data_IF_645500305224
#
_entry.id   IF_645500305224
#
_cell.length_a   1.000
_cell.length_b   1.000
_cell.length_c   1.000
_cell.angle_alpha   90.00
_cell.angle_beta   90.00
_cell.angle_gamma   90.00
#
_symmetry.space_group_name_H-M   'P 1'
#
loop_
_entity.id
_entity.type
_entity.pdbx_description
1 polymer ?
#
# COMPACT_ATOMS: atom_id res chain seq x y z
N UNK A 1 -4.19 -16.16 4.07
CA UNK A 1 -4.26 -16.43 2.69
C UNK A 1 -5.14 -15.94 1.78
N UNK A 2 -4.96 -16.45 0.23
CA UNK A 2 -6.05 -15.75 -0.51
C UNK A 2 -7.10 -16.47 -0.02
N UNK A 3 -8.34 -15.85 -0.09
CA UNK A 3 -9.75 -16.48 -0.43
C UNK A 3 -9.44 -17.47 -1.97
N UNK A 4 -9.72 -19.04 -1.40
CA UNK A 4 -10.41 -20.14 -2.66
C UNK A 4 -10.51 -19.36 -4.01
N UNK A 5 -11.41 -18.12 -3.58
CA UNK A 5 -11.87 -17.77 -5.27
C UNK A 5 -10.87 -17.41 -5.98
N UNK A 6 -10.45 -16.23 -4.89
CA UNK A 6 -9.17 -15.32 -5.70
C UNK A 6 -7.98 -16.19 -6.00
N UNK A 7 -7.78 -17.08 -5.23
CA UNK A 7 -6.56 -18.04 -5.96
C UNK A 7 -7.01 -18.83 -7.15
N UNK A 8 -8.25 -19.10 -7.30
CA UNK A 8 -9.16 -19.61 -8.69
C UNK A 8 -8.73 -18.20 -9.49
N UNK A 9 -9.52 -17.14 -9.25
CA UNK A 9 -9.79 -16.13 -10.77
C UNK A 9 -7.75 -15.89 -10.76
N UNK A 10 -7.22 -16.20 -9.90
CA UNK A 10 -5.57 -15.80 -10.31
C UNK A 10 -4.67 -16.92 -11.17
N UNK A 11 -5.45 -18.69 -10.71
CA UNK A 11 -5.37 -19.73 -11.68
C UNK A 11 -5.88 -19.37 -12.97
N UNK A 12 -6.79 -18.93 -13.19
CA UNK A 12 -7.39 -18.91 -14.49
C UNK A 12 -6.43 -17.63 -15.18
N UNK A 13 -5.73 -16.56 -15.14
CA UNK A 13 -5.27 -15.40 -15.37
C UNK A 13 -3.74 -15.65 -15.71
N UNK A 14 -3.40 -16.04 -14.44
CA UNK A 14 -1.85 -16.65 -14.48
C UNK A 14 -1.74 -18.25 -14.95
N UNK A 15 -2.25 -19.13 -14.91
CA UNK A 15 -1.95 -20.19 -15.12
C UNK A 15 -1.58 -20.97 -13.95
N UNK A 16 -1.59 -22.14 -13.93
CA UNK A 16 -1.42 -23.05 -12.72
C UNK A 16 0.04 -23.07 -12.48
N UNK A 17 1.14 -22.53 -13.39
CA UNK A 17 2.53 -22.52 -13.07
C UNK A 17 3.04 -22.04 -11.92
N UNK A 18 2.23 -21.05 -11.77
CA UNK A 18 2.58 -20.28 -10.66
C UNK A 18 1.81 -20.96 -8.85
N UNK A 19 1.66 -21.85 -8.90
CA UNK A 19 1.08 -22.97 -8.13
C UNK A 19 2.20 -23.80 -7.44
N UNK A 20 2.33 -24.34 -6.57
CA UNK A 20 3.20 -25.40 -5.65
C UNK A 20 2.18 -26.72 -5.78
N UNK A 21 2.93 -27.71 -5.74
CA UNK A 21 2.27 -29.01 -5.78
C UNK A 21 1.29 -28.90 -4.89
N UNK A 22 1.04 -28.42 -3.50
CA UNK A 22 0.35 -28.26 -2.62
C UNK A 22 -1.06 -27.61 -2.79
N UNK A 23 -1.26 -27.16 -4.32
CA UNK A 23 -1.71 -25.89 -4.47
C UNK A 23 -2.04 -24.30 -4.15
N UNK A 24 -0.60 -23.92 -3.43
CA UNK A 24 -0.43 -23.03 -2.62
C UNK A 24 0.27 -21.95 -3.72
N UNK A 25 -0.19 -20.50 -3.84
CA UNK A 25 0.38 -19.30 -4.73
C UNK A 25 1.22 -19.31 -4.22
N UNK A 26 2.45 -19.51 -5.60
CA UNK A 26 3.95 -18.92 -5.28
C UNK A 26 3.94 -17.27 -5.71
N UNK A 27 3.66 -16.73 -4.59
CA UNK A 27 3.91 -15.04 -4.28
C UNK A 27 4.79 -14.26 -5.07
N UNK A 28 6.58 -15.27 -5.16
CA UNK A 28 7.19 -14.49 -5.50
C UNK A 28 7.03 -14.96 -6.86
N UNK A 29 7.08 -15.85 -7.70
CA UNK A 29 6.68 -16.07 -9.00
C UNK A 29 5.55 -15.26 -9.83
N UNK A 30 4.63 -15.09 -9.25
CA UNK A 30 3.21 -13.84 -9.38
C UNK A 30 4.04 -13.08 -9.53
N UNK A 31 4.79 -11.94 -8.27
CA UNK A 31 5.25 -10.55 -8.19
C UNK A 31 6.66 -10.41 -9.61
N UNK A 32 7.05 -11.37 -9.56
CA UNK A 32 7.62 -11.56 -10.77
C UNK A 32 7.22 -11.47 -12.44
N UNK A 33 6.36 -11.84 -12.28
CA UNK A 33 5.25 -12.02 -13.78
C UNK A 33 4.52 -10.25 -13.81
N UNK A 34 4.16 -9.81 -13.07
CA UNK A 34 3.28 -8.50 -12.56
C UNK A 34 4.06 -7.55 -12.85
N UNK A 35 5.34 -7.89 -12.55
CA UNK A 35 6.80 -6.87 -12.48
C UNK A 35 7.09 -6.48 -13.95
N UNK A 36 7.36 -7.32 -14.56
CA UNK A 36 7.53 -7.41 -16.27
C UNK A 36 6.36 -6.89 -17.24
N UNK A 37 5.15 -7.19 -16.72
CA UNK A 37 4.34 -7.09 -17.28
C UNK A 37 3.08 -6.06 -17.18
N UNK A 38 2.80 -4.46 -17.29
CA UNK A 38 2.05 -3.56 -16.63
C UNK A 38 0.38 -4.56 -16.97
N UNK A 39 0.49 -5.08 -18.06
CA UNK A 39 -1.21 -5.47 -18.52
C UNK A 39 -1.49 -6.34 -17.18
N UNK A 40 -0.79 -7.47 -16.68
CA UNK A 40 -0.78 -8.16 -15.90
C UNK A 40 -0.59 -7.91 -14.78
N UNK A 41 -0.10 -6.65 -14.39
CA UNK A 41 -0.03 -6.10 -13.21
C UNK A 41 -1.42 -5.61 -12.80
N UNK A 42 -2.12 -4.94 -14.02
CA UNK A 42 -3.66 -4.65 -13.64
C UNK A 42 -4.75 -5.48 -13.76
N UNK A 43 -4.16 -7.00 -15.02
CA UNK A 43 -5.51 -7.89 -14.61
C UNK A 43 -5.14 -8.53 -12.83
N UNK A 44 -4.27 -8.46 -12.02
CA UNK A 44 -4.02 -9.10 -11.09
C UNK A 44 -4.77 -7.87 -9.92
N UNK A 45 -4.19 -6.93 -10.17
CA UNK A 45 -4.86 -5.94 -9.53
C UNK A 45 -6.72 -5.60 -9.84
N UNK A 46 -7.16 -6.09 -10.93
CA UNK A 46 -8.67 -6.26 -11.22
C UNK A 46 -9.45 -7.19 -9.69
N UNK A 47 -8.58 -8.28 -10.09
CA UNK A 47 -8.84 -9.06 -9.32
C UNK A 47 -9.10 -8.66 -7.61
N UNK A 48 -7.75 -8.37 -7.24
CA UNK A 48 -7.75 -7.88 -5.87
C UNK A 48 -8.12 -6.59 -4.94
N UNK A 49 -8.44 -5.74 -5.75
CA UNK A 49 -8.89 -5.10 -5.06
C UNK A 49 -10.71 -4.75 -5.00
N UNK A 50 -11.66 -5.13 -5.96
CA UNK A 50 -13.00 -5.00 -5.30
C UNK A 50 -12.61 -5.64 -4.05
N UNK A 51 -11.98 -6.65 -3.83
CA UNK A 51 -12.18 -7.45 -2.64
C UNK A 51 -11.78 -6.91 -1.33
N UNK A 52 -10.28 -6.43 -1.69
CA UNK A 52 -9.46 -5.54 -0.70
C UNK A 52 -10.62 -4.45 -0.01
N UNK A 53 -10.79 -3.84 -1.19
CA UNK A 53 -12.48 -2.61 -1.12
C UNK A 53 -13.53 -3.30 0.03
N UNK A 54 -13.97 -4.01 -0.24
CA UNK A 54 -15.07 -4.61 0.46
C UNK A 54 -14.51 -4.81 2.06
N UNK A 55 -13.83 -5.61 1.80
CA UNK A 55 -12.78 -6.17 3.55
C UNK A 55 -12.52 -4.65 4.32
N UNK A 56 -11.74 -3.77 3.73
CA UNK A 56 -11.34 -2.28 4.39
C UNK A 56 -12.61 -1.73 4.78
N UNK A 57 -13.93 -1.57 3.71
CA UNK A 57 -15.06 -0.72 4.30
C UNK A 57 -15.63 -1.47 5.36
N UNK A 58 -15.75 -2.59 5.05
CA UNK A 58 -16.06 -3.62 6.03
C UNK A 58 -15.68 -3.34 7.71
N UNK A 59 -14.43 -3.04 7.59
CA UNK A 59 -13.89 -2.83 8.96
C UNK A 59 -13.72 -1.57 9.02
N UNK A 60 -13.15 -0.71 8.62
CA UNK A 60 -13.78 1.00 8.22
C UNK A 60 -15.03 1.08 9.25
N UNK A 61 -16.07 0.51 8.49
CA UNK A 61 -17.42 0.64 9.48
C UNK A 61 -17.70 -0.05 10.55
N UNK A 62 -16.91 -0.58 11.08
CA UNK A 62 -17.22 -1.44 12.26
C UNK A 62 -16.52 -0.45 13.64
N UNK A 63 -15.24 0.37 13.26
CA UNK A 63 -14.47 1.12 13.92
C UNK A 63 -15.23 2.61 13.84
N UNK A 64 -16.23 3.11 12.72
CA UNK A 64 -16.89 4.33 12.59
C UNK A 64 -17.30 5.22 14.24
N UNK A 65 -18.08 4.81 14.39
CA UNK A 65 -18.24 5.26 15.74
C UNK A 65 -17.01 4.70 17.38
N UNK A 66 -15.75 4.34 16.88
CA UNK A 66 -14.65 4.36 17.73
C UNK A 66 -14.51 5.23 18.10
N UNK A 67 -13.70 5.72 19.62
CA UNK A 67 -13.14 6.90 19.86
C UNK A 67 -11.82 6.65 19.61
N UNK A 68 -11.56 5.73 19.18
CA UNK A 68 -9.89 5.48 18.68
C UNK A 68 -9.63 5.44 16.81
N UNK A 69 -8.49 5.72 16.81
CA UNK A 69 -8.21 6.09 15.46
C UNK A 69 -7.47 4.41 15.15
N UNK A 70 -8.85 4.42 13.74
CA UNK A 70 -8.48 3.08 12.89
C UNK A 70 -7.13 3.71 12.00
N UNK A 71 -6.06 3.20 11.97
CA UNK A 71 -5.05 3.10 10.63
C UNK A 71 -5.00 2.48 9.74
N UNK A 72 -5.06 2.87 8.06
CA UNK A 72 -4.75 1.82 7.37
C UNK A 72 -3.68 2.22 6.57
N UNK A 73 -2.89 0.88 6.68
CA UNK A 73 -1.83 1.23 5.65
C UNK A 73 -2.04 0.65 4.02
N UNK A 74 -2.08 1.87 3.44
CA UNK A 74 -2.37 1.58 2.01
C UNK A 74 -1.52 2.04 0.63
N UNK A 75 -0.67 0.95 0.30
CA UNK A 75 0.70 1.45 -0.38
C UNK A 75 0.25 2.41 -1.93
N UNK A 76 -0.74 1.63 -2.55
CA UNK A 76 -1.87 2.25 -3.85
C UNK A 76 -2.90 3.29 -3.29
N UNK A 77 -2.95 3.78 -2.42
CA UNK A 77 -4.08 4.94 -1.84
C UNK A 77 -4.43 5.86 -2.74
N UNK A 78 -3.85 6.59 -3.54
CA UNK A 78 -4.10 7.77 -4.28
C UNK A 78 -3.99 6.72 -6.19
N UNK A 79 -3.58 5.89 -6.08
CA UNK A 79 -3.42 5.21 -7.66
C UNK A 79 -5.20 4.78 -7.80
N UNK A 80 -5.61 3.77 -6.62
CA UNK A 80 -6.77 3.56 -6.62
C UNK A 80 -7.91 4.12 -6.14
N UNK A 81 -7.53 5.60 -5.74
CA UNK A 81 -8.63 6.94 -5.36
C UNK A 81 -9.47 6.54 -4.05
N UNK A 82 -8.60 5.35 -3.31
CA UNK A 82 -8.96 5.21 -1.57
C UNK A 82 -9.10 6.45 -0.63
N UNK A 83 -8.42 7.50 -1.55
CA UNK A 83 -8.18 8.57 -0.32
C UNK A 83 -9.53 8.89 -0.29
N UNK A 84 -10.32 8.68 -0.80
CA UNK A 84 -12.34 9.38 -0.82
C UNK A 84 -12.87 8.76 0.35
N UNK A 85 -11.95 7.22 1.04
CA UNK A 85 -12.78 6.44 2.00
C UNK A 85 -11.99 6.87 3.26
N UNK A 86 -11.27 7.63 3.84
CA UNK A 86 -9.99 8.51 4.83
C UNK A 86 -11.02 9.75 5.02
N UNK A 87 -10.79 10.25 6.33
CA UNK A 87 -11.34 11.10 6.65
C UNK A 87 -9.83 12.49 6.92
N UNK A 88 -8.55 11.60 6.86
CA UNK A 88 -6.91 12.24 6.72
C UNK A 88 -6.22 11.12 6.13
N UNK A 89 -5.66 11.84 5.40
CA UNK A 89 -4.32 10.88 4.68
C UNK A 89 -2.96 11.44 5.13
N UNK A 90 -2.09 10.47 5.74
CA UNK A 90 -0.71 10.14 6.26
C UNK A 90 0.41 9.98 5.01
N UNK A 91 1.15 10.97 4.64
CA UNK A 91 2.21 9.95 3.10
C UNK A 91 3.54 10.07 4.27
N UNK A 92 4.15 8.99 4.44
CA UNK A 92 5.53 8.70 4.74
C UNK A 92 6.62 9.25 3.98
N UNK A 93 7.46 10.17 3.78
CA UNK A 93 8.23 10.18 2.48
C UNK A 93 9.58 10.30 3.16
N UNK A 94 10.47 9.51 2.37
CA UNK A 94 12.04 9.77 2.54
C UNK A 94 12.23 10.61 0.91
N UNK A 95 13.77 10.38 0.92
CA UNK A 95 14.52 10.70 -0.22
C UNK A 95 14.32 10.15 -1.02
N UNK A 96 14.39 10.09 -2.87
CA UNK A 96 14.44 9.36 -3.96
C UNK A 96 15.83 8.27 -3.74
N UNK A 97 16.85 8.59 -3.08
CA UNK A 97 18.62 8.13 -2.92
C UNK A 97 17.96 7.15 -1.73
N UNK A 98 17.39 7.30 -0.91
CA UNK A 98 17.01 6.55 0.27
C UNK A 98 15.64 5.45 -0.23
N UNK A 99 14.80 5.75 -0.48
CA UNK A 99 13.79 4.87 -1.28
C UNK A 99 14.58 3.97 -2.55
N UNK A 100 15.20 4.62 -3.45
CA UNK A 100 16.16 3.22 -4.10
C UNK A 100 17.29 2.23 -3.26
N UNK A 101 18.13 2.85 -2.27
CA UNK A 101 18.81 2.29 -1.60
C UNK A 101 18.20 0.82 -0.70
N UNK A 102 16.92 1.22 0.20
CA UNK A 102 16.07 0.17 0.94
C UNK A 102 15.34 -0.75 -0.27
N UNK A 103 14.96 -0.56 -1.15
CA UNK A 103 14.82 -1.60 -2.17
C UNK A 103 15.44 -2.51 -2.64
N UNK A 104 16.24 -1.65 -3.16
CA UNK A 104 17.29 -2.82 -3.42
C UNK A 104 18.03 -3.93 -2.37
N UNK A 105 18.04 -2.99 -1.06
CA UNK A 105 18.77 -3.75 -0.26
C UNK A 105 17.44 -5.24 0.60
N UNK A 106 16.51 -4.68 0.55
CA UNK A 106 15.26 -5.35 1.56
C UNK A 106 14.50 -5.92 0.05
N UNK A 107 14.68 -5.98 -1.40
CA UNK A 107 14.44 -7.14 -2.34
C UNK A 107 15.76 -7.48 -2.98
N UNK A 108 16.78 -7.73 -2.66
CA UNK A 108 17.95 -7.93 -3.40
C UNK A 108 17.88 -7.64 -5.15
N UNK A 109 17.82 -6.56 -5.73
CA UNK A 109 17.49 -5.79 -6.58
C UNK A 109 18.20 -5.12 -6.90
N UNK A 110 18.89 -4.90 -8.32
CA UNK A 110 19.49 -3.93 -8.91
C UNK A 110 18.92 -2.66 -8.84
N UNK A 111 19.31 -1.49 -8.80
CA UNK A 111 19.05 0.10 -8.81
C UNK A 111 18.21 0.54 -10.19
N UNK A 112 18.30 0.19 -11.34
CA UNK A 112 17.95 0.07 -12.33
C UNK A 112 15.89 -0.45 -12.02
N UNK A 113 16.15 -1.98 -11.61
CA UNK A 113 14.78 -2.62 -11.07
C UNK A 113 13.95 -1.82 -10.00
N UNK A 114 14.44 -1.25 -8.61
CA UNK A 114 14.06 -0.91 -8.06
C UNK A 114 13.76 1.19 -8.38
N UNK A 115 14.22 1.58 -9.16
CA UNK A 115 13.99 2.75 -9.70
C UNK A 115 12.51 2.57 -10.86
N UNK A 116 12.31 1.21 -11.28
CA UNK A 116 11.22 1.14 -12.42
C UNK A 116 9.68 0.43 -11.57
N UNK A 117 10.26 0.36 -9.81
CA UNK A 117 9.54 -0.12 -9.26
C UNK A 117 8.80 1.46 -8.57
N UNK A 118 9.74 2.02 -8.10
CA UNK A 118 9.29 3.55 -7.54
C UNK A 118 8.37 4.42 -8.96
N UNK A 119 9.23 4.65 -10.12
CA UNK A 119 8.51 5.22 -11.04
C UNK A 119 6.44 4.01 -11.75
N UNK A 120 6.62 3.45 -11.27
CA UNK A 120 5.67 2.31 -11.89
C UNK A 120 4.42 3.08 -10.44
N UNK A 121 4.44 3.40 -9.64
CA UNK A 121 3.71 4.42 -8.96
C UNK A 121 3.35 5.65 -8.92
N UNK A 122 2.21 6.61 -8.53
CA UNK A 122 2.16 7.99 -8.10
C UNK A 122 3.68 8.33 -8.25
N UNK A 123 3.90 9.26 -8.32
CA UNK A 123 5.22 10.23 -7.85
C UNK A 123 4.95 10.55 -6.24
N UNK A 124 6.10 10.65 -5.47
CA UNK A 124 6.24 11.16 -4.34
C UNK A 124 5.49 12.20 -3.88
N UNK A 125 6.80 13.40 -5.00
CA UNK A 125 5.88 14.62 -4.63
C UNK A 125 4.65 15.05 -4.94
N UNK A 126 3.81 14.32 -5.87
CA UNK A 126 2.73 14.32 -6.07
C UNK A 126 1.52 13.80 -5.01
N UNK A 127 2.05 12.65 -3.82
CA UNK A 127 1.27 12.24 -2.70
C UNK A 127 1.73 13.22 -2.04
N UNK A 128 2.93 13.87 -1.58
CA UNK A 128 2.85 14.99 -0.88
C UNK A 128 2.13 15.93 -1.09
N UNK A 129 1.80 16.42 -1.86
CA UNK A 129 0.90 17.88 -2.28
C UNK A 129 -0.60 17.02 -2.21
N UNK A 130 -0.99 15.76 -1.90
CA UNK A 130 -2.09 16.17 -2.19
C UNK A 130 -2.32 15.21 -0.38
N UNK A 131 -1.64 15.49 0.66
CA UNK A 131 -1.78 14.81 1.70
C UNK A 131 -2.40 15.76 2.71
N UNK A 132 -3.11 15.21 4.05
CA UNK A 132 -3.32 16.31 4.61
C UNK A 132 -1.97 16.52 5.83
N UNK A 133 -1.32 15.57 6.28
CA UNK A 133 0.43 15.58 6.66
C UNK A 133 1.04 14.61 5.99
N UNK A 134 2.42 14.96 6.29
CA UNK A 134 3.59 14.72 5.66
C UNK A 134 4.35 14.14 7.33
N UNK A 135 4.72 13.04 7.11
CA UNK A 135 6.14 12.16 8.14
C UNK A 135 7.10 12.28 7.75
N UNK A 136 8.10 12.50 7.75
CA UNK A 136 9.49 12.38 6.88
C UNK A 136 10.21 11.00 7.99
N UNK A 137 10.43 10.50 6.99
CA UNK A 137 11.62 8.85 7.27
C UNK A 137 12.99 9.10 6.66
N UNK A 138 13.25 10.37 6.74
CA UNK A 138 14.97 10.37 5.99
C UNK A 138 15.70 10.23 7.29
N UNK A 139 15.71 10.78 8.93
CA UNK A 139 15.93 10.54 10.11
C UNK A 139 16.58 9.00 10.39
N UNK A 140 17.02 9.26 12.07
CA UNK A 140 16.92 8.17 12.77
C UNK A 140 15.66 7.80 13.30
N UNK A 141 15.04 5.99 13.48
CA UNK A 141 14.23 5.91 13.99
C UNK A 141 12.74 6.54 15.20
N UNK A 142 13.57 7.38 15.76
CA UNK A 142 13.20 8.42 17.14
C UNK A 142 12.81 9.76 16.60
N UNK A 143 13.37 10.03 15.42
CA UNK A 143 12.80 11.73 14.92
C UNK A 143 11.22 10.76 14.29
N UNK A 144 11.15 9.67 13.88
CA UNK A 144 9.99 8.96 12.57
C UNK A 144 9.10 9.18 13.92
N UNK A 145 9.87 8.23 15.27
CA UNK A 145 8.55 8.49 16.03
C UNK A 145 7.96 9.59 17.00
N UNK A 146 9.15 10.38 16.94
CA UNK A 146 8.36 11.68 17.38
C UNK A 146 7.63 12.35 16.80
N UNK A 147 7.91 12.32 15.23
CA UNK A 147 6.87 13.28 14.33
C UNK A 147 5.36 12.57 14.43
N UNK A 148 5.70 11.22 14.58
CA UNK A 148 4.17 10.43 15.08
C UNK A 148 3.73 10.70 16.18
N UNK A 149 3.89 10.86 17.20
CA UNK A 149 3.31 11.20 18.28
C UNK A 149 2.77 12.29 18.47
N UNK A 150 3.86 13.32 18.16
CA UNK A 150 2.91 14.81 17.84
C UNK A 150 1.98 14.73 16.64
N UNK A 151 1.72 14.01 15.81
CA UNK A 151 0.43 13.95 14.68
C UNK A 151 -0.75 13.24 15.67
N UNK A 152 0.01 12.31 15.98
CA UNK A 152 -1.54 11.59 16.72
C UNK A 152 -1.97 12.60 18.30
N UNK A 153 -1.15 13.48 18.97
CA UNK A 153 -1.43 14.22 20.08
C UNK A 153 -1.94 15.38 19.21
N UNK A 154 -1.63 15.76 17.69
CA UNK A 154 -2.27 16.99 17.43
C UNK A 154 -4.03 16.40 17.18
N UNK A 155 -3.83 15.38 16.49
CA UNK A 155 -5.54 14.85 15.92
C UNK A 155 -6.14 14.41 17.21
N UNK A 156 -5.86 13.63 18.60
CA UNK A 156 -6.60 13.87 19.50
C UNK A 156 -7.44 15.12 19.53
N UNK A 157 -6.73 16.23 19.70
CA UNK A 157 -7.69 17.53 20.04
C UNK A 157 -8.17 18.24 19.45
N UNK A 158 -8.29 17.37 18.02
CA UNK A 158 -9.56 17.99 17.27
C UNK A 158 -10.80 17.18 16.94
N UNK A 159 -12.18 17.80 16.70
CA UNK A 159 -13.52 17.02 16.72
C UNK A 159 -13.25 16.05 15.43
N UNK A 160 -13.17 15.42 15.24
CA UNK A 160 -13.56 14.09 13.75
C UNK A 160 -14.87 14.25 13.27
N UNK A 161 -16.11 14.40 14.06
CA UNK A 161 -17.56 14.38 13.40
C UNK A 161 -17.26 15.42 12.46
N UNK A 162 -17.53 14.77 10.92
CA UNK A 162 -18.76 15.46 10.11
C UNK A 162 -19.67 15.35 10.04
N UNK A 163 -20.58 16.20 9.88
CA UNK A 163 -21.92 16.21 10.02
C UNK A 163 -22.35 15.43 8.24
#
# INVERSE_FOLDING_TARGET
DFDPEVKKEIRREFGSAIFSADQELNREKLRRIVFSDAAKRRALEQILHPRIRRQWSAEAETHRNSPDFFLADIPLLYETGGERLCDRVVVVACSSKTQVRWLMERMLVERSAAEQMINSQMPLDEKIRRADHVVWNNGVRTVLADQARCLVALWQKKSWTTT
#
